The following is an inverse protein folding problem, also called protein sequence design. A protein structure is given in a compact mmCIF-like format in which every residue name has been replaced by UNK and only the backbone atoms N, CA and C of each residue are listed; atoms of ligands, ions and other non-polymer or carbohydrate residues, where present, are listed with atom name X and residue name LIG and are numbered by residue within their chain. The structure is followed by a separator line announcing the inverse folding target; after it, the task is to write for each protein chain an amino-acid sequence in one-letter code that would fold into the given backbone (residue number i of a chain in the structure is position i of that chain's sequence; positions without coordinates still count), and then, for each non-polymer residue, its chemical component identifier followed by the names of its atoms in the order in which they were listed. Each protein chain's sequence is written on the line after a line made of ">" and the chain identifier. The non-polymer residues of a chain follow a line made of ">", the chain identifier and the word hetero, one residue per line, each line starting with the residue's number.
data_IF_683437917373
#
_entry.id   IF_683437917373
#
_cell.length_a   1.000
_cell.length_b   1.000
_cell.length_c   1.000
_cell.angle_alpha   90.00
_cell.angle_beta   90.00
_cell.angle_gamma   90.00
#
_symmetry.space_group_name_H-M   'P 1'
#
loop_
_entity.id
_entity.type
_entity.pdbx_description
1 polymer ?
#
# COMPACT_ATOMS: atom_id res chain seq x y z
N UNK A 1 -6.18 -2.00 -2.15
CA UNK A 1 -7.02 -0.92 -2.56
C UNK A 1 -7.74 -1.21 -1.18
N UNK A 2 -8.10 -1.77 -0.44
CA UNK A 2 -9.10 -1.88 0.87
C UNK A 2 -9.00 -0.99 1.67
N UNK A 3 -7.51 -0.59 1.83
CA UNK A 3 -7.46 1.00 2.80
C UNK A 3 -7.90 1.87 2.07
N UNK A 4 -7.54 2.27 1.24
CA UNK A 4 -8.30 3.27 0.15
C UNK A 4 -9.65 3.61 0.24
N UNK A 5 -10.26 2.24 -0.18
CA UNK A 5 -11.94 2.05 0.62
C UNK A 5 -12.17 2.45 1.33
N UNK A 6 -12.19 1.87 2.16
CA UNK A 6 -12.57 2.36 3.84
C UNK A 6 -12.37 3.42 4.59
N UNK A 7 -11.03 3.96 4.07
CA UNK A 7 -10.71 5.75 3.76
C UNK A 7 -11.41 6.45 3.55
N UNK A 8 -11.86 5.89 2.19
CA UNK A 8 -13.09 7.27 1.48
C UNK A 8 -14.37 7.03 2.17
N UNK A 9 -14.64 5.78 2.45
CA UNK A 9 -16.46 5.52 2.77
C UNK A 9 -16.44 5.11 4.33
N UNK A 10 -15.51 5.18 5.46
CA UNK A 10 -15.90 4.76 6.92
C UNK A 10 -14.20 5.22 7.34
N UNK A 11 -14.03 6.62 6.99
CA UNK A 11 -12.76 7.59 7.73
C UNK A 11 -12.82 7.38 9.10
N UNK A 12 -14.10 7.92 9.51
CA UNK A 12 -14.18 8.03 11.00
C UNK A 12 -14.75 6.31 11.93
N UNK A 13 -14.96 4.72 11.22
CA UNK A 13 -14.95 4.18 11.90
C UNK A 13 -13.54 3.49 11.75
N UNK A 14 -12.23 3.83 10.86
CA UNK A 14 -11.35 3.45 10.68
C UNK A 14 -10.76 4.55 11.95
N UNK A 15 -10.41 5.35 12.26
CA UNK A 15 -9.95 6.86 13.37
C UNK A 15 -10.57 6.24 14.77
N UNK A 16 -11.89 6.02 14.69
CA UNK A 16 -11.91 5.18 16.32
C UNK A 16 -11.42 3.78 16.40
N UNK A 17 -11.15 2.91 15.28
CA UNK A 17 -10.26 1.75 15.27
C UNK A 17 -8.64 2.04 16.11
N UNK A 18 -7.96 3.17 15.18
CA UNK A 18 -6.85 3.61 15.38
C UNK A 18 -6.52 4.49 16.99
N UNK A 19 -7.78 4.82 17.11
CA UNK A 19 -7.23 5.80 18.91
C UNK A 19 -7.43 4.92 19.41
N UNK A 20 -8.50 3.57 19.10
CA UNK A 20 -8.34 2.12 20.10
C UNK A 20 -6.79 1.27 20.16
N UNK A 21 -6.15 1.56 19.09
CA UNK A 21 -5.22 1.04 18.80
C UNK A 21 -4.58 1.49 19.87
N UNK A 22 -3.96 3.36 19.58
CA UNK A 22 -3.25 3.65 20.17
C UNK A 22 -3.14 3.96 22.03
N UNK A 23 -4.41 4.02 22.45
CA UNK A 23 -4.56 3.89 23.88
C UNK A 23 -4.45 2.52 24.44
N UNK A 24 -4.39 1.30 23.97
CA UNK A 24 -3.69 -0.04 23.86
C UNK A 24 -2.46 0.11 23.88
N UNK A 25 -1.72 0.63 22.99
CA UNK A 25 -0.28 0.48 22.30
C UNK A 25 0.67 1.34 23.66
N UNK A 26 -0.02 2.61 24.02
CA UNK A 26 0.48 3.32 25.18
C UNK A 26 0.93 2.54 26.63
N UNK A 27 -0.46 1.34 26.82
CA UNK A 27 -0.03 0.68 28.05
C UNK A 27 1.07 -0.60 28.17
N UNK A 28 1.29 -0.65 26.98
CA UNK A 28 2.29 -1.64 26.58
C UNK A 28 2.87 -1.82 25.68
N UNK A 29 3.73 -0.96 24.97
CA UNK A 29 4.06 -1.16 23.50
C UNK A 29 4.53 -2.29 22.61
N UNK A 30 5.41 -3.01 23.37
CA UNK A 30 5.65 -4.44 22.72
C UNK A 30 4.87 -5.28 22.66
N UNK A 31 4.36 -5.80 23.81
CA UNK A 31 3.14 -6.54 24.20
C UNK A 31 2.43 -6.53 22.98
N UNK A 32 1.52 -5.17 22.80
CA UNK A 32 0.61 -4.79 22.19
C UNK A 32 0.94 -5.35 20.71
N UNK A 33 2.15 -4.47 20.30
CA UNK A 33 2.46 -4.73 19.16
C UNK A 33 2.49 -6.26 18.60
N UNK A 34 3.17 -6.97 19.22
CA UNK A 34 3.38 -8.17 19.08
C UNK A 34 1.94 -8.77 18.61
N UNK A 35 1.09 -8.50 19.54
CA UNK A 35 -0.49 -9.18 19.80
C UNK A 35 -1.33 -8.48 18.98
N UNK A 36 -0.74 -7.83 18.02
CA UNK A 36 -1.50 -6.64 16.78
C UNK A 36 -0.89 -7.41 15.31
N UNK A 37 0.12 -8.26 15.62
CA UNK A 37 1.22 -8.72 14.51
C UNK A 37 0.53 -9.80 14.29
N UNK A 38 0.32 -10.46 15.34
CA UNK A 38 -0.35 -11.53 15.32
C UNK A 38 -1.73 -12.17 14.87
N UNK A 39 -2.37 -11.03 15.11
CA UNK A 39 -3.94 -10.98 15.04
C UNK A 39 -4.18 -11.16 13.58
N UNK A 40 -5.21 -11.82 13.40
CA UNK A 40 -5.85 -11.53 12.13
C UNK A 40 -7.82 -11.41 12.10
N UNK A 41 -7.61 -10.20 12.01
CA UNK A 41 -8.91 -9.80 11.70
C UNK A 41 -9.89 -9.86 10.72
N UNK A 42 -10.91 -10.34 10.96
CA UNK A 42 -12.24 -10.63 9.63
C UNK A 42 -12.84 -9.32 8.94
N UNK A 43 -12.80 -8.14 9.34
CA UNK A 43 -13.84 -7.00 9.45
C UNK A 43 -12.35 -6.18 9.01
N UNK A 44 -13.23 -5.61 7.70
CA UNK A 44 -12.86 -4.72 6.63
C UNK A 44 -11.58 -2.90 7.51
N UNK A 45 -12.78 -3.05 8.64
CA UNK A 45 -12.05 -1.51 9.77
C UNK A 45 -10.79 -2.13 10.02
N UNK A 46 -10.52 -3.57 10.73
CA UNK A 46 -9.74 -4.17 11.75
C UNK A 46 -8.74 -4.49 10.85
N UNK A 47 -8.91 -4.98 9.71
CA UNK A 47 -7.81 -5.19 8.60
C UNK A 47 -7.23 -3.77 8.73
N UNK A 48 -7.79 -2.61 7.93
CA UNK A 48 -6.99 -1.52 7.71
C UNK A 48 -6.78 -0.73 8.52
N UNK A 49 -7.32 -0.74 9.95
CA UNK A 49 -6.67 -0.05 11.08
C UNK A 49 -5.50 -1.09 11.60
N UNK A 50 -5.36 -2.41 11.49
CA UNK A 50 -4.33 -3.14 11.86
C UNK A 50 -2.80 -2.61 10.40
N UNK A 51 -3.28 -2.42 9.31
CA UNK A 51 -2.35 -2.48 9.18
C UNK A 51 -1.62 -0.95 9.10
N UNK A 52 -2.39 -0.11 9.19
CA UNK A 52 -1.80 1.33 9.45
C UNK A 52 -1.30 1.52 10.67
N UNK A 53 -1.50 0.61 12.07
CA UNK A 53 -0.87 0.67 12.94
C UNK A 53 0.33 -0.02 12.88
N UNK A 54 0.63 -1.47 12.32
CA UNK A 54 1.55 -1.81 12.52
C UNK A 54 2.57 -0.99 11.27
N UNK A 55 2.11 -0.44 9.97
CA UNK A 55 3.15 0.49 9.56
C UNK A 55 3.81 1.74 10.03
N UNK A 56 2.62 2.37 10.98
CA UNK A 56 3.25 3.68 11.47
C UNK A 56 3.88 3.21 13.00
N UNK A 57 4.33 1.73 13.59
CA UNK A 57 4.70 1.52 14.73
C UNK A 57 6.19 -0.01 14.35
N UNK A 58 6.00 -0.27 13.13
CA UNK A 58 7.30 -0.84 13.08
C UNK A 58 8.15 -0.88 12.44
N UNK A 59 9.15 -1.16 12.35
CA UNK A 59 10.58 -0.50 12.22
C UNK A 59 10.80 -0.22 10.68
N UNK A 60 11.00 1.45 10.88
CA UNK A 60 11.64 1.88 9.31
C UNK A 60 9.88 1.74 8.49
N UNK A 61 8.72 1.50 8.86
CA UNK A 61 7.69 1.92 8.39
C UNK A 61 7.60 0.40 7.53
N UNK A 62 8.52 -0.75 7.17
CA UNK A 62 8.32 -1.53 6.13
C UNK A 62 7.09 -2.18 6.03
N UNK A 63 6.87 -2.95 4.81
CA UNK A 63 5.82 -3.95 4.55
C UNK A 63 6.11 -5.05 4.04
N UNK A 64 6.90 -6.25 4.75
CA UNK A 64 7.29 -7.38 5.02
C UNK A 64 6.30 -8.81 5.45
N UNK A 65 6.25 -9.65 4.38
CA UNK A 65 5.43 -10.93 5.13
C UNK A 65 6.75 -11.96 4.46
N UNK A 66 6.75 -13.33 5.76
CA UNK A 66 7.13 -14.55 5.47
C UNK A 66 6.72 -15.07 4.42
N UNK A 67 7.26 -16.43 4.46
CA UNK A 67 6.57 -17.69 3.25
C UNK A 67 5.43 -18.06 3.62
N UNK A 68 4.82 -17.74 4.70
CA UNK A 68 3.06 -18.31 4.74
C UNK A 68 2.35 -16.89 4.99
N UNK A 69 3.57 -15.87 4.42
CA UNK A 69 2.27 -14.46 3.77
C UNK A 69 1.85 -13.78 5.28
N UNK A 70 2.17 -14.01 6.29
CA UNK A 70 2.20 -12.87 7.46
C UNK A 70 3.45 -12.16 7.66
N UNK A 71 2.82 -11.00 7.89
CA UNK A 71 3.58 -9.93 8.53
C UNK A 71 4.44 -10.31 9.34
N UNK A 72 5.98 -9.81 9.53
CA UNK A 72 7.18 -10.19 10.24
C UNK A 72 7.96 -9.29 10.32
N UNK A 73 7.60 -8.05 10.52
CA UNK A 73 8.48 -7.33 10.90
C UNK A 73 8.88 -6.32 12.48
N UNK A 74 9.78 -6.35 12.91
CA UNK A 74 10.00 -6.19 13.78
C UNK A 74 9.12 -4.84 14.86
N UNK A 75 9.10 -4.63 16.24
CA UNK A 75 9.03 -3.13 16.51
C UNK A 75 9.92 -2.08 16.34
N UNK A 76 9.27 -0.97 16.00
CA UNK A 76 10.16 -0.06 15.77
C UNK A 76 10.59 0.32 17.06
N UNK A 77 11.99 1.78 16.95
CA UNK A 77 12.23 2.06 18.06
C UNK A 77 11.53 3.89 17.89
N UNK A 78 10.25 4.31 18.17
CA UNK A 78 9.82 5.09 18.17
C UNK A 78 9.18 5.45 19.61
N UNK A 79 9.54 6.80 19.64
CA UNK A 79 9.22 6.94 21.07
C UNK A 79 7.86 7.32 21.29
N UNK A 80 7.13 8.34 20.28
CA UNK A 80 5.89 8.47 20.52
C UNK A 80 5.01 8.41 18.83
N UNK A 81 5.24 7.64 18.46
CA UNK A 81 4.75 7.36 16.91
C UNK A 81 3.24 8.14 16.55
N UNK A 82 3.04 8.60 15.52
CA UNK A 82 1.77 9.33 14.94
C UNK A 82 0.66 8.39 14.68
N UNK A 83 0.28 7.37 15.12
CA UNK A 83 -0.20 6.29 14.49
C UNK A 83 -2.00 6.56 13.83
N UNK A 84 -2.61 8.08 14.50
CA UNK A 84 -3.80 8.71 13.96
C UNK A 84 -3.51 8.93 12.59
N UNK A 85 -3.09 10.66 12.88
CA UNK A 85 -2.57 11.67 12.13
C UNK A 85 -4.35 11.82 11.21
N UNK A 86 -5.27 12.19 12.44
CA UNK A 86 -6.66 11.92 11.77
C UNK A 86 -6.60 12.85 10.72
N UNK A 87 -6.32 14.18 10.92
CA UNK A 87 -6.66 15.55 9.94
C UNK A 87 -6.07 14.83 8.63
N UNK A 88 -5.24 14.07 8.07
CA UNK A 88 -4.65 13.50 7.26
C UNK A 88 -5.76 12.40 6.35
N UNK A 89 -6.24 11.81 7.57
CA UNK A 89 -7.27 10.47 7.20
C UNK A 89 -8.38 11.14 6.42
N UNK A 90 -8.28 12.48 7.03
CA UNK A 90 -10.53 13.29 6.90
C UNK A 90 -10.00 13.91 5.85
N UNK A 91 -8.46 14.37 5.11
CA UNK A 91 -8.28 15.16 4.36
C UNK A 91 -7.82 13.90 2.70
N UNK A 92 -7.77 13.56 2.96
CA UNK A 92 -7.50 12.11 2.28
C UNK A 92 -9.18 11.40 1.87
N UNK A 93 -10.01 11.28 3.06
CA UNK A 93 -11.28 11.13 2.63
C UNK A 93 -12.04 11.74 1.86
N UNK A 94 -11.65 12.87 1.47
CA UNK A 94 -12.37 14.13 1.05
C UNK A 94 -11.79 14.10 -0.22
N UNK A 95 -10.68 14.08 -0.44
CA UNK A 95 -10.33 13.81 -1.80
C UNK A 95 -10.85 12.88 -2.41
N UNK A 96 -11.01 11.17 -1.96
CA UNK A 96 -11.14 10.47 -2.51
C UNK A 96 -12.58 10.29 -2.58
N UNK A 97 -13.32 10.97 -2.10
CA UNK A 97 -14.89 10.82 -2.43
C UNK A 97 -14.79 12.06 -3.36
N UNK A 98 -14.37 13.51 -3.59
CA UNK A 98 -14.93 14.12 -4.76
C UNK A 98 -13.84 14.68 -5.77
N UNK A 99 -12.82 13.53 -6.00
CA UNK A 99 -12.60 13.22 -7.37
C UNK A 99 -13.28 11.48 -7.82
N UNK A 100 -13.30 11.61 -9.17
CA UNK A 100 -13.71 10.47 -10.26
C UNK A 100 -12.49 9.62 -9.96
N UNK A 101 -12.49 8.77 -8.81
CA UNK A 101 -11.75 7.66 -9.01
C UNK A 101 -12.04 6.18 -8.82
N UNK A 102 -11.15 5.66 -9.67
CA UNK A 102 -11.82 4.62 -9.69
C UNK A 102 -10.02 3.46 -9.03
N UNK A 103 -10.46 2.45 -8.52
CA UNK A 103 -9.49 1.35 -7.98
C UNK A 103 -9.30 -0.10 -8.74
N UNK A 104 -8.66 -0.58 -9.14
CA UNK A 104 -8.39 -2.07 -9.92
C UNK A 104 -7.32 -2.82 -9.29
N UNK A 105 -7.28 -4.20 -9.03
CA UNK A 105 -6.72 -5.05 -8.51
C UNK A 105 -6.21 -6.02 -10.11
N UNK A 106 -5.74 -5.63 -10.44
CA UNK A 106 -5.71 -6.66 -12.18
C UNK A 106 -4.07 -6.23 -12.60
N UNK A 107 -3.91 -7.11 -13.39
CA UNK A 107 -3.05 -7.01 -13.94
C UNK A 107 -2.23 -5.55 -14.97
N UNK A 108 -1.26 -4.90 -14.81
CA UNK A 108 -0.68 -3.89 -15.65
C UNK A 108 -1.88 -3.58 -16.91
N UNK A 109 -1.19 -4.64 -18.07
CA UNK A 109 -2.16 -4.26 -19.15
C UNK A 109 -3.67 -4.23 -19.29
N UNK A 110 -4.47 -4.99 -18.72
CA UNK A 110 -5.59 -5.42 -18.26
C UNK A 110 -6.37 -3.81 -17.94
N UNK A 111 -5.44 -3.07 -16.97
CA UNK A 111 -5.71 -1.71 -16.46
C UNK A 111 -5.86 -0.87 -17.07
N UNK A 112 -5.33 -0.75 -18.46
CA UNK A 112 -5.04 0.22 -19.72
C UNK A 112 -5.98 0.60 -20.85
N UNK A 113 -6.74 -0.70 -20.68
CA UNK A 113 -8.20 -1.56 -22.10
C UNK A 113 -8.78 -0.10 -22.43
N UNK A 114 -9.05 0.75 -21.30
CA UNK A 114 -10.58 1.99 -21.56
C UNK A 114 -9.56 3.41 -22.12
N UNK A 115 -7.84 3.07 -22.16
CA UNK A 115 -7.27 4.20 -22.27
C UNK A 115 -7.34 4.85 -23.95
N UNK A 116 -7.40 6.60 -23.79
CA UNK A 116 -7.72 6.90 -24.93
C UNK A 116 -6.65 7.90 -25.35
N UNK A 117 -6.48 8.37 -26.97
CA UNK A 117 -5.23 9.44 -26.88
C UNK A 117 -5.60 10.63 -26.10
N UNK A 118 -4.26 11.43 -25.43
CA UNK A 118 -4.19 12.28 -24.46
C UNK A 118 -4.56 11.81 -23.05
N UNK A 119 -4.63 10.90 -22.91
CA UNK A 119 -4.74 10.33 -21.39
C UNK A 119 -3.11 10.53 -21.35
N UNK A 120 -2.85 10.47 -19.65
CA UNK A 120 -1.62 10.44 -19.27
C UNK A 120 -1.36 9.25 -18.25
N UNK A 121 -0.18 8.44 -18.50
CA UNK A 121 -0.03 6.86 -17.78
C UNK A 121 1.15 6.89 -17.13
N UNK A 122 1.18 7.22 -16.19
CA UNK A 122 2.22 7.08 -15.13
C UNK A 122 2.34 5.28 -14.79
N UNK A 123 3.43 5.03 -14.96
CA UNK A 123 3.91 3.55 -15.10
C UNK A 123 5.24 3.66 -13.02
N UNK A 124 5.12 2.99 -12.31
CA UNK A 124 5.74 2.84 -10.80
C UNK A 124 6.36 1.77 -10.85
N UNK A 125 7.06 0.64 -11.62
CA UNK A 125 7.30 -0.99 -11.70
C UNK A 125 7.92 -0.85 -10.25
N UNK A 126 8.09 -2.05 -9.80
CA UNK A 126 8.42 -2.57 -8.66
C UNK A 126 10.60 -2.31 -9.42
N UNK A 127 11.16 -1.50 -8.54
CA UNK A 127 12.83 -1.44 -9.50
C UNK A 127 13.45 -2.92 -8.97
N UNK A 128 14.01 -3.23 -9.65
CA UNK A 128 14.95 -4.60 -9.88
C UNK A 128 15.96 -4.17 -8.95
N UNK A 129 16.02 -5.26 -7.97
CA UNK A 129 17.23 -5.50 -6.70
C UNK A 129 19.11 -5.38 -7.65
N UNK A 130 19.94 -3.99 -7.23
CA UNK A 130 21.08 -3.86 -7.82
C UNK A 130 21.66 -4.85 -6.95
N UNK A 131 21.71 -5.74 -6.26
CA UNK A 131 22.27 -7.42 -6.28
C UNK A 131 21.47 -8.02 -5.84
N UNK A 132 22.11 -9.33 -5.78
CA UNK A 132 21.47 -10.80 -5.44
C UNK A 132 21.17 -10.64 -3.90
N UNK A 133 21.69 -9.95 -3.39
CA UNK A 133 21.42 -9.84 -1.70
C UNK A 133 20.20 -8.58 -1.12
N UNK A 134 19.62 -7.45 -2.47
CA UNK A 134 18.68 -7.13 -2.05
C UNK A 134 17.13 -7.58 -2.68
N UNK A 135 17.14 -9.28 -2.01
CA UNK A 135 15.93 -9.53 -1.91
C UNK A 135 14.35 -8.45 -0.98
N UNK A 136 14.30 -7.21 -1.11
CA UNK A 136 13.55 -6.49 -0.50
C UNK A 136 11.79 -6.18 -1.63
N UNK A 137 12.28 -6.95 -2.51
CA UNK A 137 11.22 -6.31 -3.95
C UNK A 137 10.00 -7.11 -3.81
N UNK A 138 9.93 -8.25 -2.64
CA UNK A 138 8.36 -9.12 -3.01
C UNK A 138 7.55 -8.53 -2.04
N UNK A 139 6.35 -7.73 -2.42
CA UNK A 139 5.23 -7.03 -1.89
C UNK A 139 4.59 -8.33 -2.19
N UNK A 140 4.08 -8.91 -3.01
CA UNK A 140 3.87 -9.96 -3.43
C UNK A 140 4.54 -11.24 -3.75
N UNK A 141 3.65 -12.43 -3.51
CA UNK A 141 4.15 -13.83 -3.99
C UNK A 141 4.96 -14.21 -5.23
N UNK A 142 4.74 -13.20 -6.11
CA UNK A 142 5.15 -12.88 -7.64
C UNK A 142 6.18 -11.59 -7.40
N UNK A 143 7.34 -12.21 -8.19
CA UNK A 143 8.32 -11.27 -8.38
C UNK A 143 7.76 -10.47 -9.44
N UNK A 144 8.57 -9.10 -10.01
CA UNK A 144 8.23 -8.52 -11.21
C UNK A 144 9.78 -8.89 -11.75
N UNK A 145 9.42 -9.12 -13.22
CA UNK A 145 10.75 -10.35 -14.10
C UNK A 145 10.73 -9.54 -14.96
N UNK A 146 11.55 -9.97 -15.53
CA UNK A 146 12.20 -9.19 -17.19
C UNK A 146 11.11 -9.41 -17.95
N UNK A 147 10.67 -10.89 -18.07
CA UNK A 147 9.62 -10.77 -18.51
C UNK A 147 8.44 -9.54 -18.95
N UNK A 148 7.73 -8.93 -17.32
CA UNK A 148 7.19 -8.17 -16.94
C UNK A 148 7.42 -6.66 -17.17
N UNK A 149 8.86 -6.62 -17.24
CA UNK A 149 9.88 -5.36 -17.75
C UNK A 149 9.44 -5.14 -19.22
N UNK A 150 10.03 -5.91 -20.09
CA UNK A 150 9.81 -6.08 -21.35
C UNK A 150 8.45 -5.97 -21.90
N UNK A 151 7.06 -6.55 -21.34
CA UNK A 151 6.03 -6.45 -21.24
C UNK A 151 5.62 -4.92 -21.26
N UNK A 152 6.17 -4.52 -20.00
CA UNK A 152 5.65 -3.03 -19.63
C UNK A 152 6.70 -2.16 -20.95
N UNK A 153 7.42 -1.92 -21.25
CA UNK A 153 7.70 -1.52 -21.96
C UNK A 153 7.45 -1.74 -23.34
N UNK A 154 7.02 -2.63 -24.10
CA UNK A 154 6.31 -3.01 -25.15
C UNK A 154 4.83 -2.26 -24.91
N UNK A 155 4.30 -2.23 -23.56
CA UNK A 155 2.77 -1.71 -23.70
C UNK A 155 2.76 0.40 -23.50
N UNK A 156 4.41 0.81 -22.83
CA UNK A 156 5.07 1.91 -23.40
C UNK A 156 4.69 2.30 -24.40
N UNK A 157 5.32 2.11 -25.46
CA UNK A 157 5.30 2.02 -26.95
C UNK A 157 4.04 1.87 -27.51
N UNK A 158 3.23 1.31 -27.31
CA UNK A 158 2.01 1.06 -27.88
C UNK A 158 1.24 1.94 -27.55
N UNK A 159 1.22 2.93 -26.01
CA UNK A 159 0.41 3.87 -25.53
C UNK A 159 0.56 4.76 -26.31
N UNK A 160 2.54 5.41 -26.88
CA UNK A 160 2.68 6.43 -27.59
C UNK A 160 2.28 6.50 -28.78
N UNK A 161 2.51 5.20 -29.12
CA UNK A 161 1.86 5.20 -30.71
C UNK A 161 0.86 5.51 -30.87
N UNK A 162 -0.52 5.29 -29.99
CA UNK A 162 -1.67 5.53 -29.71
C UNK A 162 -2.13 7.51 -29.22
N UNK A 163 -0.94 8.22 -29.22
CA UNK A 163 -0.93 9.14 -28.82
C UNK A 163 -1.16 9.43 -27.41
N UNK A 164 -1.07 8.80 -26.47
CA UNK A 164 -1.06 9.01 -24.99
C UNK A 164 0.12 9.26 -24.79
N UNK A 165 -0.12 10.22 -23.00
CA UNK A 165 1.62 10.93 -22.34
C UNK A 165 1.91 9.35 -21.60
N UNK A 166 2.81 9.02 -21.68
CA UNK A 166 3.82 7.84 -21.03
C UNK A 166 4.62 8.42 -19.91
N UNK A 167 4.87 8.15 -18.50
CA UNK A 167 5.94 8.53 -17.78
C UNK A 167 5.96 6.82 -17.26
N UNK A 168 7.61 6.75 -17.00
CA UNK A 168 8.32 5.67 -16.16
C UNK A 168 9.11 5.54 -15.39
N UNK A 169 8.89 5.13 -13.68
CA UNK A 169 9.77 5.78 -13.42
C UNK A 169 10.90 4.27 -13.24
N UNK A 170 12.02 4.14 -12.91
CA UNK A 170 13.46 3.00 -13.00
C UNK A 170 14.37 3.60 -12.03
N UNK A 171 15.08 2.90 -11.77
CA UNK A 171 16.25 3.00 -10.98
C UNK A 171 17.22 3.02 -11.64
#
# INVERSE_FOLDING_TARGET
>A
ILAYLAIRDKVTEVIESLENHSKKYQKNQSQYYYHVRQSEPTSQIEKVSRLIFLNKTCFNGLYRVNSKGKFNVPLGRYTNPNIINKENLLTVSKILQSSNLEFFCRDFEQSLHDIKKGDFVYFDPPYQPISNTANFTSYTNKNFTDDDLERLGNLANRLDSRGCKVMLSNS
#
